data_IF_490770941803
#
_entry.id   IF_490770941803
#
_cell.length_a   1.000
_cell.length_b   1.000
_cell.length_c   1.000
_cell.angle_alpha   90.00
_cell.angle_beta   90.00
_cell.angle_gamma   90.00
#
_symmetry.space_group_name_H-M   'P 1'
#
loop_
_entity.id
_entity.type
_entity.pdbx_description
1 polymer ?
#
# COMPACT_ATOMS: atom_id res chain seq x y z
N UNK A 1 17.25 11.53 -17.75
CA UNK A 1 15.87 11.93 -16.62
C UNK A 1 14.30 12.64 -16.76
N UNK A 2 13.75 12.78 -17.02
CA UNK A 2 12.09 13.30 -16.71
C UNK A 2 11.98 14.54 -15.76
N UNK A 3 11.51 15.29 -16.22
CA UNK A 3 10.97 16.13 -15.28
C UNK A 3 9.63 15.22 -14.20
N UNK A 4 9.34 14.64 -14.39
CA UNK A 4 8.42 13.55 -13.73
C UNK A 4 9.21 12.58 -12.99
N UNK A 5 10.07 11.68 -13.72
CA UNK A 5 10.97 10.84 -12.65
C UNK A 5 11.94 11.44 -12.14
N UNK A 6 12.09 13.17 -12.24
CA UNK A 6 13.42 14.04 -11.34
C UNK A 6 12.10 14.21 -10.22
N UNK A 7 10.92 14.85 -10.34
CA UNK A 7 10.14 15.05 -9.50
C UNK A 7 9.75 13.74 -8.33
N UNK A 8 9.67 12.89 -8.91
CA UNK A 8 9.11 11.64 -7.88
C UNK A 8 10.16 11.11 -7.08
N UNK A 9 11.46 11.01 -7.76
CA UNK A 9 12.69 10.82 -6.83
C UNK A 9 12.91 11.75 -5.84
N UNK A 10 13.10 12.83 -6.09
CA UNK A 10 13.01 14.08 -4.68
C UNK A 10 11.86 13.88 -3.71
N UNK A 11 10.92 13.94 -4.12
CA UNK A 11 9.32 13.01 -3.38
C UNK A 11 9.60 12.11 -2.61
N UNK A 12 10.35 11.03 -3.08
CA UNK A 12 10.20 9.64 -2.23
C UNK A 12 11.57 9.95 -1.61
N UNK A 13 12.77 10.53 -1.39
CA UNK A 13 13.87 11.07 -1.36
C UNK A 13 13.09 12.07 0.27
N UNK A 14 12.54 13.02 -0.23
CA UNK A 14 12.19 13.66 0.80
C UNK A 14 11.14 13.35 1.80
N UNK A 15 9.83 12.36 1.50
CA UNK A 15 9.64 11.32 2.42
C UNK A 15 10.25 10.37 3.38
N UNK A 16 11.47 9.68 2.51
CA UNK A 16 12.40 9.05 3.20
C UNK A 16 13.25 9.90 4.69
N UNK A 17 13.18 10.79 3.90
CA UNK A 17 13.72 11.88 5.10
C UNK A 17 13.34 12.56 6.23
N UNK A 18 11.34 11.99 5.96
CA UNK A 18 10.65 12.38 6.83
C UNK A 18 9.86 14.03 6.64
N UNK A 19 10.20 14.45 5.67
CA UNK A 19 10.23 15.74 5.31
C UNK A 19 9.44 15.57 4.27
N UNK A 20 7.67 15.05 5.49
CA UNK A 20 6.51 15.12 4.50
C UNK A 20 5.82 16.36 3.79
N UNK A 21 6.03 17.87 4.32
CA UNK A 21 5.90 18.75 3.37
C UNK A 21 6.47 19.10 2.08
N UNK A 22 8.01 18.74 2.20
CA UNK A 22 8.50 18.63 0.78
C UNK A 22 8.08 17.59 -0.31
N UNK A 23 7.91 16.58 0.59
CA UNK A 23 7.22 15.20 -0.10
C UNK A 23 5.83 15.77 -0.73
N UNK A 24 5.17 16.06 -0.01
CA UNK A 24 3.72 16.53 -0.81
C UNK A 24 3.99 17.16 -1.79
N UNK A 25 5.04 18.69 -1.86
CA UNK A 25 4.92 19.50 -3.04
C UNK A 25 5.49 18.78 -3.73
N UNK A 26 6.47 18.30 -3.77
CA UNK A 26 7.07 17.08 -4.92
C UNK A 26 5.78 16.43 -5.42
N UNK A 27 5.13 15.74 -4.71
CA UNK A 27 4.02 15.04 -5.44
C UNK A 27 3.07 15.57 -5.82
N UNK A 28 2.96 16.65 -5.96
CA UNK A 28 1.89 17.60 -6.13
C UNK A 28 2.19 18.18 -7.42
N UNK A 29 3.43 18.82 -7.69
CA UNK A 29 4.37 18.92 -8.93
C UNK A 29 4.21 18.18 -9.42
N UNK A 30 3.95 16.82 -9.34
CA UNK A 30 4.80 15.50 -10.36
C UNK A 30 3.06 15.09 -10.83
N UNK A 31 1.98 15.40 -10.06
CA UNK A 31 0.76 15.26 -10.36
C UNK A 31 0.68 16.12 -11.71
N UNK A 32 0.93 17.56 -11.28
CA UNK A 32 0.34 18.54 -12.26
C UNK A 32 1.17 18.48 -13.71
N UNK A 33 2.97 18.07 -13.69
CA UNK A 33 3.23 18.20 -14.58
C UNK A 33 2.26 16.75 -15.52
N UNK A 34 2.04 15.34 -14.97
CA UNK A 34 2.12 14.11 -15.31
C UNK A 34 0.45 14.17 -16.05
N UNK A 35 -0.08 15.12 -15.38
CA UNK A 35 -1.71 15.32 -16.11
C UNK A 35 -1.50 16.66 -16.84
N UNK A 36 -0.99 17.50 -17.29
CA UNK A 36 -0.27 18.98 -18.14
C UNK A 36 0.55 17.86 -19.50
N UNK A 37 1.09 16.29 -19.42
CA UNK A 37 1.98 16.03 -20.33
C UNK A 37 0.78 14.70 -20.81
N UNK A 38 -0.12 14.14 -20.01
CA UNK A 38 -1.33 13.55 -20.57
C UNK A 38 -0.39 12.32 -20.17
N UNK A 39 0.16 11.68 -18.89
CA UNK A 39 0.38 10.69 -18.21
C UNK A 39 -0.02 10.30 -17.07
N UNK A 40 -1.09 9.96 -17.61
CA UNK A 40 -2.58 8.69 -16.48
C UNK A 40 -1.89 7.94 -15.51
N UNK A 41 -0.96 7.52 -16.23
CA UNK A 41 -0.45 6.31 -15.02
C UNK A 41 0.53 6.71 -13.62
N UNK A 42 1.43 7.99 -14.05
CA UNK A 42 1.85 9.03 -13.91
C UNK A 42 1.18 9.89 -12.57
N UNK A 43 0.14 10.12 -13.21
CA UNK A 43 -0.59 11.18 -12.21
C UNK A 43 -0.85 9.86 -10.89
N UNK A 44 -1.50 9.07 -11.07
CA UNK A 44 -2.49 7.66 -10.51
C UNK A 44 -0.77 7.54 -9.69
N UNK A 45 0.19 6.91 -9.36
CA UNK A 45 1.39 6.75 -8.66
C UNK A 45 1.52 8.55 -7.65
N UNK A 46 1.44 9.26 -8.45
CA UNK A 46 1.82 10.32 -7.66
C UNK A 46 0.66 11.08 -6.82
N UNK A 47 -0.76 10.74 -7.06
CA UNK A 47 -1.54 10.46 -6.03
C UNK A 47 -1.45 9.36 -5.39
N UNK A 48 -1.01 8.08 -5.28
CA UNK A 48 -1.02 7.06 -4.40
C UNK A 48 0.16 7.23 -3.75
N UNK A 49 1.25 7.98 -3.80
CA UNK A 49 2.43 8.76 -2.59
C UNK A 49 1.79 9.95 -1.81
N UNK A 50 1.11 10.59 -2.60
CA UNK A 50 0.27 11.97 -1.74
C UNK A 50 -0.53 11.36 -1.10
N UNK A 51 -1.30 10.16 -1.35
CA UNK A 51 -1.89 9.53 -0.29
C UNK A 51 -1.62 9.21 1.02
N UNK A 52 -0.80 8.22 0.80
CA UNK A 52 0.48 8.15 2.12
C UNK A 52 1.22 9.85 2.49
N UNK A 53 1.24 10.03 2.03
CA UNK A 53 1.97 11.63 2.33
C UNK A 53 1.10 12.43 3.28
N UNK A 54 -0.12 12.61 2.85
CA UNK A 54 -1.34 12.98 3.98
C UNK A 54 -1.34 12.06 5.36
N UNK A 55 -1.33 10.92 5.16
CA UNK A 55 -1.79 10.25 6.20
C UNK A 55 -0.46 10.74 7.32
N UNK A 56 1.08 10.76 6.62
CA UNK A 56 1.89 10.92 7.84
C UNK A 56 1.32 12.77 8.20
N UNK A 57 1.19 13.57 7.61
CA UNK A 57 0.88 14.83 7.80
C UNK A 57 -0.81 14.68 9.06
N UNK A 58 -1.25 13.88 9.09
CA UNK A 58 -2.37 13.51 9.87
C UNK A 58 -3.50 14.03 9.17
N UNK A 59 -3.48 14.55 7.88
CA UNK A 59 -4.71 15.16 6.82
C UNK A 59 -5.34 13.24 6.51
N UNK A 60 -5.61 13.05 7.32
CA UNK A 60 -5.98 11.45 6.79
C UNK A 60 -7.45 11.19 6.09
N UNK A 61 -8.35 12.46 6.03
CA UNK A 61 -9.50 13.06 5.07
C UNK A 61 -9.25 12.86 3.79
N UNK A 62 -8.28 14.12 3.43
CA UNK A 62 -7.65 14.32 2.61
C UNK A 62 -6.75 13.24 1.73
N UNK A 63 -6.23 12.49 2.76
CA UNK A 63 -5.72 11.17 2.44
C UNK A 63 -6.96 9.82 1.62
N UNK A 64 -7.81 10.23 2.13
CA UNK A 64 -8.86 9.18 1.82
C UNK A 64 -9.34 9.44 0.24
N UNK A 65 -9.29 10.81 0.33
CA UNK A 65 -11.01 11.58 -1.14
C UNK A 65 -8.89 11.48 -2.01
N UNK A 66 -7.88 11.42 -1.58
CA UNK A 66 -6.15 11.38 -2.79
C UNK A 66 -6.51 10.04 -3.31
N UNK A 67 -6.50 8.88 -2.50
CA UNK A 67 -6.46 7.61 -2.84
C UNK A 67 -7.22 7.32 -3.50
N UNK A 68 -8.86 7.75 -3.18
CA UNK A 68 -10.09 6.83 -4.00
C UNK A 68 -10.06 7.91 -5.43
N UNK A 69 -9.14 9.06 -5.48
CA UNK A 69 -8.85 9.43 -7.25
C UNK A 69 -7.95 8.63 -7.85
N UNK A 70 -6.58 8.22 -7.16
CA UNK A 70 -5.94 7.06 -7.53
C UNK A 70 -6.44 6.01 -7.85
N UNK A 71 -7.06 5.15 -7.38
CA UNK A 71 -7.95 3.46 -7.41
C UNK A 71 -8.85 4.17 -8.73
N UNK A 72 -10.00 5.20 -8.90
CA UNK A 72 -10.69 5.08 -10.06
C UNK A 72 -9.76 5.28 -11.12
N UNK A 73 -8.70 6.24 -11.24
CA UNK A 73 -7.26 6.09 -12.35
C UNK A 73 -7.12 4.96 -12.81
N UNK A 74 -6.53 3.77 -11.80
CA UNK A 74 -6.16 2.25 -12.03
C UNK A 74 -7.59 1.53 -12.46
N UNK A 75 -8.49 1.62 -11.61
CA UNK A 75 -9.80 1.18 -12.20
C UNK A 75 -10.65 1.22 -13.83
N UNK A 76 -10.46 2.30 -13.93
CA UNK A 76 -10.71 3.40 -15.49
C UNK A 76 -9.68 2.53 -16.55
N UNK A 77 -8.41 2.47 -16.21
CA UNK A 77 -7.45 1.86 -17.40
C UNK A 77 -6.75 0.25 -17.09
N UNK A 78 -8.08 -0.39 -16.32
CA UNK A 78 -7.57 -1.78 -16.25
C UNK A 78 -6.00 -1.84 -15.21
N UNK A 79 -5.89 -1.12 -14.59
CA UNK A 79 -4.49 -1.83 -14.03
C UNK A 79 -4.93 -2.23 -12.43
N UNK A 80 -4.74 -3.47 -12.19
CA UNK A 80 -4.95 -4.32 -11.26
C UNK A 80 -3.69 -3.89 -10.15
N UNK A 81 -2.87 -3.82 -10.90
CA UNK A 81 -1.37 -3.87 -9.58
C UNK A 81 -1.52 -2.47 -9.21
N UNK A 82 -1.91 -1.50 -9.72
CA UNK A 82 -2.04 0.38 -9.28
C UNK A 82 -3.31 -0.07 -8.66
N UNK A 83 -4.72 -0.63 -8.42
CA UNK A 83 -5.46 -0.75 -7.98
C UNK A 83 -5.09 -1.71 -6.69
N UNK A 84 -4.67 -2.50 -6.15
CA UNK A 84 -4.10 -3.32 -5.33
C UNK A 84 -3.35 -2.36 -4.11
N UNK A 85 -1.86 -2.22 -5.17
CA UNK A 85 -1.08 -0.57 -4.07
C UNK A 85 -1.88 -0.09 -3.31
N UNK A 86 -3.10 0.57 -4.30
CA UNK A 86 -3.87 1.76 -3.62
C UNK A 86 -4.88 1.44 -2.30
N UNK A 87 -5.31 -0.21 -2.61
CA UNK A 87 -6.07 -0.86 -1.51
C UNK A 87 -5.20 -1.11 -0.68
N UNK A 88 -3.90 -1.14 -0.50
CA UNK A 88 -2.90 -1.42 0.62
C UNK A 88 -2.87 -0.01 1.14
N UNK A 89 -2.58 0.84 0.58
CA UNK A 89 -2.47 2.45 1.02
C UNK A 89 -3.74 2.98 1.85
N UNK A 90 -5.15 2.13 1.29
CA UNK A 90 -6.34 2.83 1.68
C UNK A 90 -6.38 1.97 3.54
N UNK A 91 -5.92 0.79 2.86
CA UNK A 91 -5.87 -0.07 5.07
C UNK A 91 -4.65 0.80 5.71
N UNK A 92 -3.85 1.45 5.49
CA UNK A 92 -3.00 2.09 6.30
C UNK A 92 -3.70 3.50 6.67
N UNK A 93 -4.32 3.76 5.57
CA UNK A 93 -4.93 5.14 6.50
C UNK A 93 -5.96 4.89 7.20
N UNK A 94 -7.10 4.45 6.75
CA UNK A 94 -8.37 3.86 8.00
C UNK A 94 -7.56 2.85 9.08
N UNK A 95 -6.66 2.48 8.98
CA UNK A 95 -5.86 1.88 10.50
C UNK A 95 -5.36 2.95 11.35
N UNK A 96 -5.15 4.21 10.78
CA UNK A 96 -4.41 5.34 11.65
C UNK A 96 -5.83 6.14 11.33
N UNK A 97 -6.87 6.30 10.70
CA UNK A 97 -7.98 6.57 11.25
C UNK A 97 -8.89 6.02 12.24
N UNK A 98 -8.54 4.83 12.61
CA UNK A 98 -9.00 3.92 13.81
C UNK A 98 -10.72 3.17 13.13
N UNK A 99 -10.63 2.86 11.82
CA UNK A 99 -11.71 2.59 10.70
C UNK A 99 -11.22 1.06 10.92
N UNK A 100 -10.78 0.58 11.69
CA UNK A 100 -10.18 -1.14 11.74
C UNK A 100 -10.72 -2.04 10.59
N UNK A 101 -12.37 -2.16 10.73
CA UNK A 101 -13.13 -2.94 9.95
C UNK A 101 -13.16 -2.77 8.35
N UNK A 102 -13.10 -1.49 7.96
CA UNK A 102 -12.36 -1.11 6.46
C UNK A 102 -11.44 -1.38 6.09
N UNK A 103 -10.43 -1.17 7.08
CA UNK A 103 -8.71 -1.25 7.28
C UNK A 103 -8.38 -2.98 6.81
N UNK A 104 -9.14 -3.52 7.75
CA UNK A 104 -9.21 -4.64 7.38
C UNK A 104 -9.75 -5.81 5.60
N UNK A 105 -11.01 -4.44 5.42
CA UNK A 105 -11.13 -5.32 4.01
C UNK A 105 -10.28 -4.77 2.86
N UNK A 106 -9.86 -3.98 2.78
CA UNK A 106 -8.95 -3.01 2.33
C UNK A 106 -7.67 -3.61 2.31
N UNK A 107 -6.90 -4.06 2.87
CA UNK A 107 -5.70 -5.25 3.69
C UNK A 107 -6.15 -6.17 2.43
N UNK A 108 -7.08 -7.05 2.64
CA UNK A 108 -8.01 -8.77 2.11
C UNK A 108 -7.96 -8.12 0.89
N UNK A 109 -8.52 -6.76 0.35
CA UNK A 109 -8.66 -6.92 -0.79
C UNK A 109 -7.23 -6.96 -1.67
N UNK A 110 -6.54 -5.92 -1.55
CA UNK A 110 -5.25 -5.84 -1.70
C UNK A 110 -4.66 -7.20 -1.91
N UNK A 111 -4.40 -7.44 -0.88
CA UNK A 111 -3.85 -8.90 -0.79
C UNK A 111 -4.37 -10.26 -1.93
N UNK A 112 -5.57 -9.80 -1.85
CA UNK A 112 -6.18 -11.17 -2.88
C UNK A 112 -5.46 -10.97 -4.47
N UNK A 113 -5.71 -9.20 -4.90
CA UNK A 113 -5.01 -9.48 -5.59
C UNK A 113 -3.71 -9.44 -6.33
N UNK A 114 -2.80 -8.90 -5.56
CA UNK A 114 -1.22 -9.56 -5.80
C UNK A 114 -1.32 -11.17 -5.80
N UNK A 115 -2.18 -11.97 -5.11
CA UNK A 115 -2.43 -13.15 -4.90
C UNK A 115 -2.38 -13.61 -6.84
N UNK A 116 -3.27 -13.16 -6.94
CA UNK A 116 -3.86 -13.60 -8.52
C UNK A 116 -2.69 -12.76 -9.39
N UNK A 117 -2.24 -11.99 -9.24
CA UNK A 117 -1.16 -11.20 -10.35
C UNK A 117 0.12 -12.02 -9.63
N UNK A 118 -0.11 -12.64 -8.98
CA UNK A 118 1.24 -13.76 -8.68
C UNK A 118 2.84 -13.08 -8.10
N UNK A 119 2.39 -11.66 -7.66
CA UNK A 119 3.14 -10.59 -6.50
C UNK A 119 3.38 -11.01 -5.05
N UNK A 120 3.72 -12.36 -5.23
CA UNK A 120 4.16 -12.99 -3.72
C UNK A 120 4.62 -12.06 -2.78
N UNK A 121 5.72 -11.27 -3.12
CA UNK A 121 5.98 -10.29 -2.00
C UNK A 121 5.53 -9.20 -1.53
N UNK A 122 4.51 -8.81 -2.53
CA UNK A 122 3.85 -7.54 -2.19
C UNK A 122 2.11 -8.15 -1.56
N UNK A 123 1.95 -9.31 -2.11
CA UNK A 123 0.71 -10.26 -1.44
C UNK A 123 1.38 -10.61 0.59
N UNK A 124 2.86 -10.70 0.90
CA UNK A 124 3.09 -11.32 1.67
C UNK A 124 3.04 -10.19 2.45
N UNK A 125 3.30 -8.80 2.33
CA UNK A 125 3.87 -7.79 3.31
C UNK A 125 2.21 -7.04 3.58
N UNK A 126 1.43 -7.48 3.01
CA UNK A 126 -0.30 -7.27 2.90
C UNK A 126 -0.59 -7.85 4.32
N UNK A 127 -0.13 -9.35 3.83
CA UNK A 127 -0.58 -9.98 5.11
C UNK A 127 -0.63 -10.46 6.02
N UNK A 128 1.24 -9.32 6.32
CA UNK A 128 1.84 -9.23 7.35
C UNK A 128 1.33 -8.30 7.88
N UNK A 129 0.66 -7.28 7.25
CA UNK A 129 -0.27 -6.06 7.92
C UNK A 129 -1.48 -6.41 8.21
N UNK A 130 -2.38 -7.21 7.41
CA UNK A 130 -3.24 -7.52 8.13
C UNK A 130 -3.38 -8.12 9.42
N UNK A 131 -2.42 -9.31 9.64
CA UNK A 131 -1.81 -10.30 11.05
C UNK A 131 -1.74 -9.08 12.15
N UNK A 132 -1.05 -8.02 11.82
CA UNK A 132 -0.77 -6.92 12.46
C UNK A 132 -1.36 -6.15 13.13
N UNK A 133 -2.63 -6.23 12.37
CA UNK A 133 -3.53 -5.40 12.78
C UNK A 133 -4.85 -6.03 13.85
N UNK A 134 -4.77 -7.36 13.18
CA UNK A 134 -5.69 -8.38 14.12
C UNK A 134 -5.34 -8.23 15.35
N UNK A 135 -3.61 -8.57 15.45
CA UNK A 135 -2.96 -8.89 16.60
C UNK A 135 -3.48 -7.58 17.81
N UNK A 136 -3.01 -6.33 16.94
CA UNK A 136 -3.49 -5.14 18.24
C UNK A 136 -4.66 -5.14 18.65
N UNK A 137 -6.04 -5.81 17.78
CA UNK A 137 -7.48 -6.17 17.70
C UNK A 137 -7.68 -7.02 18.72
N UNK A 138 -6.48 -7.53 19.18
CA UNK A 138 -6.40 -9.42 20.38
C UNK A 138 -7.41 -10.35 19.47
N UNK A 139 -7.64 -10.30 18.01
CA UNK A 139 -7.98 -11.30 17.03
C UNK A 139 -6.93 -12.11 17.01
N UNK A 140 -6.77 -12.84 17.95
CA UNK A 140 -5.32 -13.67 17.75
C UNK A 140 -5.54 -14.96 16.16
N UNK A 141 -6.80 -15.66 16.43
CA UNK A 141 -7.04 -16.43 15.37
C UNK A 141 -6.89 -15.99 13.34
N UNK A 142 -7.80 -15.06 13.58
CA UNK A 142 -7.43 -14.47 12.22
C UNK A 142 -6.00 -13.83 11.84
N UNK A 143 -5.40 -13.31 13.27
CA UNK A 143 -3.75 -13.24 13.06
C UNK A 143 -2.99 -13.69 12.13
N UNK A 144 -3.15 -15.31 13.13
CA UNK A 144 -2.22 -16.47 12.82
C UNK A 144 -2.50 -16.74 11.32
N UNK A 145 -4.04 -16.98 10.90
CA UNK A 145 -4.13 -17.26 9.74
C UNK A 145 -3.84 -16.05 8.59
N UNK A 146 -4.14 -15.41 8.64
CA UNK A 146 -3.71 -14.23 7.75
C UNK A 146 -2.08 -14.26 7.45
N UNK A 147 -1.24 -14.25 8.74
CA UNK A 147 0.31 -14.72 8.79
C UNK A 147 0.85 -15.53 8.04
N UNK A 148 -0.26 -17.11 8.52
CA UNK A 148 0.17 -18.10 7.32
C UNK A 148 -0.24 -18.01 6.03
N UNK A 149 -1.32 -17.67 6.12
CA UNK A 149 -1.59 -17.02 4.01
C UNK A 149 -0.71 -16.36 3.61
N UNK A 150 0.09 -14.91 4.48
CA UNK A 150 0.58 -14.31 3.90
C UNK A 150 2.45 -15.33 3.29
N UNK A 151 2.79 -16.31 4.26
CA UNK A 151 3.90 -16.84 4.12
C UNK A 151 3.85 -18.19 3.04
N UNK A 152 2.58 -18.41 2.49
CA UNK A 152 2.27 -19.92 2.30
C UNK A 152 2.92 -20.04 0.98
N UNK A 153 3.02 -18.80 -0.32
CA UNK A 153 2.75 -19.05 -1.63
C UNK A 153 4.73 -18.77 -1.43
N UNK A 154 5.64 -18.50 -0.32
CA UNK A 154 6.81 -18.53 -0.15
C UNK A 154 7.31 -19.64 -0.61
N UNK A 155 9.06 -19.56 -1.24
CA UNK A 155 9.44 -20.84 -1.19
C UNK A 155 10.04 -21.39 -0.27
N UNK A 156 9.81 -22.86 -0.69
CA UNK A 156 10.56 -23.79 0.52
C UNK A 156 11.34 -23.48 1.16
N UNK A 157 12.28 -22.91 0.61
CA UNK A 157 13.90 -22.64 1.03
C UNK A 157 13.65 -20.93 2.14
N UNK A 158 12.42 -20.54 1.94
CA UNK A 158 12.10 -19.30 3.02
C UNK A 158 12.48 -19.83 4.41
N UNK A 159 13.34 -18.67 5.13
CA UNK A 159 13.45 -18.98 6.70
C UNK A 159 12.20 -18.96 7.39
N UNK A 160 11.49 -17.65 6.91
CA UNK A 160 10.30 -17.29 7.28
C UNK A 160 9.08 -18.74 7.43
N UNK A 161 9.19 -19.28 6.32
CA UNK A 161 7.95 -20.28 6.13
C UNK A 161 8.77 -21.79 7.02
N UNK A 162 9.87 -21.68 6.76
CA UNK A 162 10.67 -22.67 7.75
C UNK A 162 10.32 -22.81 9.18
N UNK A 163 10.29 -21.35 10.14
CA UNK A 163 10.68 -21.00 11.06
C UNK A 163 9.07 -21.24 12.04
N UNK A 164 7.85 -21.15 10.48
CA UNK A 164 6.59 -21.30 11.27
C UNK A 164 5.90 -22.89 10.99
N UNK A 165 6.65 -23.52 10.34
CA UNK A 165 6.60 -25.26 10.83
C UNK A 165 6.91 -26.02 11.67
N UNK A 166 8.43 -25.68 11.55
CA UNK A 166 9.08 -25.68 12.80
C UNK A 166 8.06 -25.74 13.77
N UNK A 167 7.59 -24.49 14.31
CA UNK A 167 6.69 -24.34 15.44
C UNK A 167 5.45 -24.95 15.58
N UNK A 168 5.07 -25.46 14.50
CA UNK A 168 3.67 -26.27 14.39
C UNK A 168 4.40 -28.47 14.66
N UNK A 169 5.19 -28.52 14.63
CA UNK A 169 5.80 -29.22 14.72
C UNK A 169 6.30 -29.85 16.27
N UNK A 170 6.24 -28.80 16.82
CA UNK A 170 6.75 -29.18 18.34
C UNK A 170 5.91 -29.73 18.82
#
# INVERSE_FOLDING_TARGET
MSKTEKLQKEGVEAFRDGNYELAQSKFEALLETAEAEGQPVKAAEALNDLGVTRKQLGDLDGAMETLNKALKYYQDNDDELGEAKTLGNFGMVEEAAEKYEDSIQSYLDAASIFEELGETELATFTWQALSKLQLRQKDWINAIASYERGIANLPDNSVKKKIVQDLYDM
#
